data_IF_633605059113
#
_entry.id   IF_633605059113
#
_cell.length_a   1.000
_cell.length_b   1.000
_cell.length_c   1.000
_cell.angle_alpha   90.00
_cell.angle_beta   90.00
_cell.angle_gamma   90.00
#
_symmetry.space_group_name_H-M   'P 1'
#
loop_
_entity.id
_entity.type
_entity.pdbx_description
1 polymer ?
#
# COMPACT_ATOMS: atom_id res chain seq x y z
N UNK A 1 -7.61 -2.26 -13.81
CA UNK A 1 -7.40 -3.47 -13.24
C UNK A 1 -5.46 -3.59 -12.51
N UNK A 2 -5.08 -2.17 -11.92
CA UNK A 2 -4.15 -1.96 -11.65
C UNK A 2 -3.89 -2.13 -9.91
N UNK A 3 -4.31 -3.13 -9.71
CA UNK A 3 -4.57 -3.54 -8.10
C UNK A 3 -3.61 -4.79 -8.16
N UNK A 4 -2.66 -4.82 -7.51
CA UNK A 4 -1.40 -5.90 -7.22
C UNK A 4 -0.06 -5.80 -7.77
N UNK A 5 0.78 -5.12 -7.45
CA UNK A 5 2.13 -5.56 -7.06
C UNK A 5 3.19 -4.28 -6.71
N UNK A 6 2.35 -3.45 -5.89
CA UNK A 6 3.68 -2.94 -4.62
C UNK A 6 5.13 -4.34 -4.84
N UNK A 7 5.66 -4.25 -5.08
CA UNK A 7 6.98 -4.94 -4.80
C UNK A 7 7.04 -5.20 -3.11
N UNK A 8 6.22 -6.06 -2.55
CA UNK A 8 6.83 -5.49 -0.95
C UNK A 8 8.49 -6.29 -0.96
N UNK A 9 9.11 -4.92 -0.57
CA UNK A 9 10.37 -4.80 0.22
C UNK A 9 9.46 -5.67 1.55
N UNK A 10 9.80 -6.67 1.53
CA UNK A 10 9.77 -7.62 2.91
C UNK A 10 10.76 -7.11 3.66
N UNK A 11 11.27 -5.97 4.02
CA UNK A 11 12.00 -5.74 5.27
C UNK A 11 11.55 -6.13 6.39
N UNK A 12 11.88 -7.95 6.26
CA UNK A 12 11.51 -8.30 7.65
C UNK A 12 12.43 -7.43 8.57
N UNK A 13 11.51 -6.76 8.95
CA UNK A 13 11.55 -6.46 10.46
C UNK A 13 10.93 -7.11 11.46
N UNK A 14 11.44 -8.47 12.25
CA UNK A 14 11.13 -9.10 13.24
C UNK A 14 9.77 -8.54 13.70
N UNK A 15 8.81 -9.42 12.93
CA UNK A 15 7.63 -9.03 14.18
C UNK A 15 8.16 -8.76 15.79
N UNK A 16 7.92 -7.43 16.05
CA UNK A 16 8.25 -7.56 17.75
C UNK A 16 6.97 -8.04 18.25
N UNK A 17 6.84 -9.43 18.51
CA UNK A 17 5.85 -10.15 18.83
C UNK A 17 5.90 -9.25 20.35
N UNK A 18 5.10 -8.42 20.69
CA UNK A 18 4.84 -7.91 21.87
C UNK A 18 4.55 -8.68 22.76
N UNK A 19 5.25 -9.33 24.00
CA UNK A 19 5.20 -10.55 24.72
C UNK A 19 3.71 -10.44 24.95
N UNK A 20 3.24 -11.60 24.63
CA UNK A 20 1.42 -12.07 24.96
C UNK A 20 1.22 -12.13 26.01
N UNK A 21 1.97 -11.88 27.07
CA UNK A 21 1.45 -11.88 28.33
C UNK A 21 1.52 -10.78 29.49
N UNK A 22 1.55 -9.41 28.67
CA UNK A 22 1.89 -7.92 29.39
C UNK A 22 0.86 -7.35 29.47
N UNK A 23 -0.65 -7.79 28.34
CA UNK A 23 -2.31 -7.05 28.38
C UNK A 23 -3.11 -8.06 29.01
N UNK A 24 -3.61 -8.25 30.26
CA UNK A 24 -4.72 -8.84 30.43
C UNK A 24 -5.80 -7.46 29.80
N UNK A 25 -7.37 -8.06 29.37
CA UNK A 25 -8.12 -7.14 29.08
C UNK A 25 -8.81 -6.54 30.00
N UNK A 26 -9.33 -5.36 30.31
CA UNK A 26 -10.12 -4.76 31.33
C UNK A 26 -9.27 -4.14 32.48
N UNK A 27 -7.62 -3.40 31.99
CA UNK A 27 -7.36 -2.80 33.05
C UNK A 27 -8.60 -2.17 34.34
N UNK A 28 -9.48 -1.49 33.46
CA UNK A 28 -10.11 -0.40 34.04
C UNK A 28 -11.08 -1.16 34.68
N UNK A 29 -11.53 -2.38 35.16
CA UNK A 29 -12.63 -2.84 35.91
C UNK A 29 -11.75 -3.60 37.30
N UNK A 30 -13.01 -2.82 38.75
CA UNK A 30 -12.38 -3.55 39.58
C UNK A 30 -13.78 -4.79 39.41
N UNK A 31 -13.66 -6.11 39.95
CA UNK A 31 -14.25 -6.76 39.97
C UNK A 31 -14.22 -7.61 41.12
N UNK A 32 -15.85 -7.61 41.68
CA UNK A 32 -15.73 -8.00 43.46
C UNK A 32 -15.51 -10.11 43.28
N UNK A 33 -14.79 -9.89 44.23
CA UNK A 33 -14.26 -11.68 44.68
C UNK A 33 -15.97 -12.32 44.69
N UNK A 34 -15.65 -13.77 44.10
CA UNK A 34 -17.14 -14.26 44.00
C UNK A 34 -18.38 -14.06 43.53
N UNK A 35 -18.07 -12.77 42.38
CA UNK A 35 -19.10 -12.18 41.65
C UNK A 35 -19.17 -13.09 40.26
N UNK A 36 -20.37 -13.13 39.59
CA UNK A 36 -20.51 -13.12 38.37
C UNK A 36 -19.24 -13.33 37.31
N UNK A 37 -18.78 -12.02 37.34
CA UNK A 37 -17.92 -11.19 36.85
C UNK A 37 -16.07 -12.15 36.92
N UNK A 38 -16.38 -11.95 38.37
CA UNK A 38 -14.55 -13.03 38.91
C UNK A 38 -14.64 -14.42 38.48
N UNK A 39 -16.12 -15.13 38.50
CA UNK A 39 -16.55 -16.15 37.93
C UNK A 39 -16.15 -16.45 36.14
N UNK A 40 -16.53 -15.42 35.59
CA UNK A 40 -16.28 -15.15 34.53
C UNK A 40 -14.80 -15.56 33.87
N UNK A 41 -13.98 -13.98 34.69
CA UNK A 41 -12.39 -14.29 34.54
C UNK A 41 -11.97 -15.48 34.45
N UNK A 42 -12.37 -15.95 35.72
CA UNK A 42 -11.22 -17.29 36.58
C UNK A 42 -11.55 -18.13 35.05
N UNK A 43 -12.76 -18.25 34.59
CA UNK A 43 -13.11 -19.53 33.61
C UNK A 43 -12.44 -18.64 32.06
N UNK A 44 -12.61 -17.70 31.64
CA UNK A 44 -11.46 -17.28 30.53
C UNK A 44 -9.99 -17.58 30.78
N UNK A 45 -9.38 -17.13 31.85
CA UNK A 45 -8.36 -17.18 32.24
C UNK A 45 -7.63 -18.88 32.28
N UNK A 46 -8.23 -19.45 32.83
CA UNK A 46 -8.00 -20.88 33.21
C UNK A 46 -8.62 -22.10 31.81
N UNK A 47 -9.03 -21.45 30.71
CA UNK A 47 -9.61 -21.95 29.91
C UNK A 47 -8.26 -22.53 29.23
N UNK A 48 -8.53 -24.02 28.77
CA UNK A 48 -6.95 -24.29 28.03
C UNK A 48 -6.61 -23.82 26.64
N UNK A 49 -8.27 -23.23 25.41
CA UNK A 49 -8.06 -23.32 24.48
C UNK A 49 -8.55 -21.94 23.97
N UNK A 50 -8.82 -20.96 22.69
CA UNK A 50 -9.79 -19.49 22.86
C UNK A 50 -11.39 -20.41 22.29
N UNK A 51 -11.31 -21.34 21.94
CA UNK A 51 -12.82 -22.13 21.88
C UNK A 51 -13.37 -22.34 23.19
N UNK A 52 -12.75 -22.58 24.21
CA UNK A 52 -13.48 -22.69 25.78
C UNK A 52 -13.64 -21.51 26.10
N UNK A 53 -12.54 -20.31 26.12
CA UNK A 53 -12.66 -19.45 25.84
C UNK A 53 -13.95 -18.60 25.66
N UNK A 54 -14.38 -18.55 23.95
CA UNK A 54 -15.73 -18.25 23.72
C UNK A 54 -16.85 -18.74 24.64
N UNK A 55 -16.68 -20.12 24.47
CA UNK A 55 -17.65 -20.30 25.29
C UNK A 55 -17.98 -19.83 26.63
N UNK A 56 -17.31 -19.75 27.49
CA UNK A 56 -17.04 -18.95 29.13
C UNK A 56 -18.02 -17.72 28.40
N UNK A 57 -17.36 -16.81 27.60
CA UNK A 57 -18.14 -15.40 27.24
C UNK A 57 -19.41 -15.65 26.74
N UNK A 58 -19.81 -16.48 25.76
CA UNK A 58 -21.47 -16.93 25.20
C UNK A 58 -22.20 -17.14 26.17
N UNK A 59 -21.61 -17.87 27.08
CA UNK A 59 -22.50 -18.51 28.64
C UNK A 59 -22.66 -16.98 29.56
N UNK A 60 -21.91 -16.05 29.64
CA UNK A 60 -21.87 -14.77 30.72
C UNK A 60 -22.30 -14.18 29.74
N UNK A 61 -22.26 -13.94 28.40
CA UNK A 61 -23.34 -12.65 27.52
C UNK A 61 -24.54 -13.23 27.41
N UNK A 62 -24.97 -14.37 27.74
CA UNK A 62 -26.30 -14.86 27.11
C UNK A 62 -27.06 -14.51 28.77
N UNK A 63 -26.61 -14.82 29.73
CA UNK A 63 -27.48 -14.54 31.27
C UNK A 63 -27.28 -13.23 31.85
N UNK A 64 -26.15 -12.13 31.48
CA UNK A 64 -25.90 -10.98 32.06
C UNK A 64 -25.61 -9.78 30.87
N UNK A 65 -26.70 -9.96 29.79
CA UNK A 65 -26.22 -8.85 28.70
C UNK A 65 -26.61 -7.70 29.03
N UNK A 66 -27.40 -7.13 30.31
CA UNK A 66 -27.13 -5.84 30.92
C UNK A 66 -25.69 -5.50 31.85
N UNK A 67 -24.78 -6.21 31.87
CA UNK A 67 -23.90 -5.91 32.93
C UNK A 67 -23.03 -4.85 32.40
N UNK A 68 -22.76 -4.11 33.27
CA UNK A 68 -21.65 -2.71 33.42
C UNK A 68 -20.22 -3.65 32.56
N UNK A 69 -20.10 -4.36 33.22
CA UNK A 69 -18.74 -6.01 32.86
C UNK A 69 -18.85 -5.62 30.81
N UNK A 70 -20.01 -5.64 30.55
CA UNK A 70 -20.02 -6.13 28.60
C UNK A 70 -19.15 -5.16 28.09
N UNK A 71 -18.85 -4.23 28.55
CA UNK A 71 -17.26 -3.79 27.47
C UNK A 71 -16.39 -4.50 27.41
N UNK A 72 -15.82 -4.85 28.98
CA UNK A 72 -14.77 -6.07 29.39
C UNK A 72 -14.96 -7.26 28.69
N UNK A 73 -16.69 -7.55 28.57
CA UNK A 73 -16.99 -9.99 27.64
C UNK A 73 -16.01 -8.54 25.88
N UNK A 74 -16.68 -7.22 25.71
CA UNK A 74 -16.32 -7.52 23.98
C UNK A 74 -15.15 -7.45 23.96
N UNK A 75 -14.51 -6.31 24.88
CA UNK A 75 -12.78 -6.96 24.38
C UNK A 75 -12.09 -8.22 24.49
N UNK A 76 -12.55 -8.95 25.36
CA UNK A 76 -12.29 -10.40 25.30
C UNK A 76 -12.67 -11.36 24.40
N UNK A 77 -14.11 -10.92 23.86
CA UNK A 77 -14.28 -10.92 22.51
C UNK A 77 -13.82 -11.23 21.37
N UNK A 78 -13.34 -9.74 21.14
CA UNK A 78 -12.48 -9.13 19.88
C UNK A 78 -10.89 -10.03 20.29
N UNK A 79 -10.13 -10.22 21.53
CA UNK A 79 -9.14 -10.57 21.49
C UNK A 79 -8.83 -12.34 21.56
N UNK A 80 -10.21 -12.65 21.86
CA UNK A 80 -10.02 -14.32 21.59
C UNK A 80 -10.10 -14.52 19.94
N UNK A 81 -11.56 -13.61 19.53
CA UNK A 81 -11.42 -13.93 17.94
C UNK A 81 -10.35 -14.06 17.41
N UNK A 82 -9.57 -12.80 17.18
CA UNK A 82 -8.03 -12.50 17.11
C UNK A 82 -6.85 -13.87 17.12
N UNK A 83 -7.35 -14.15 18.21
CA UNK A 83 -5.82 -15.89 18.42
C UNK A 83 -7.18 -16.59 17.30
N UNK A 84 -8.34 -16.90 17.03
CA UNK A 84 -8.86 -17.70 16.29
C UNK A 84 -8.83 -17.36 14.93
N UNK A 85 -8.23 -16.54 14.42
CA UNK A 85 -7.76 -15.34 13.42
C UNK A 85 -9.44 -15.20 12.64
N UNK A 86 -10.40 -15.17 13.17
CA UNK A 86 -11.46 -14.28 12.41
C UNK A 86 -11.69 -12.82 12.98
N UNK A 87 -10.90 -12.32 12.11
CA UNK A 87 -10.39 -10.88 12.39
C UNK A 87 -11.76 -10.14 12.20
N UNK A 88 -12.90 -10.58 11.39
CA UNK A 88 -13.64 -9.85 11.08
C UNK A 88 -15.08 -9.61 12.54
N UNK A 89 -14.87 -10.75 13.29
CA UNK A 89 -15.90 -10.70 14.86
C UNK A 89 -14.90 -9.53 15.71
N UNK A 90 -13.40 -9.99 15.19
CA UNK A 90 -12.43 -8.98 16.17
C UNK A 90 -12.36 -7.76 16.07
N UNK A 91 -12.81 -7.54 14.96
CA UNK A 91 -13.11 -5.84 14.66
C UNK A 91 -14.47 -5.79 14.99
N UNK A 92 -15.40 -6.17 15.01
CA UNK A 92 -16.86 -6.17 15.35
C UNK A 92 -16.93 -6.00 16.84
N UNK A 93 -16.51 -6.66 17.55
CA UNK A 93 -16.40 -6.95 19.03
C UNK A 93 -15.90 -5.55 19.49
N UNK A 94 -14.62 -5.40 19.18
CA UNK A 94 -13.75 -4.20 19.82
C UNK A 94 -14.53 -2.39 19.38
N UNK A 95 -15.04 -2.50 17.77
CA UNK A 95 -15.70 -1.32 17.39
C UNK A 95 -17.16 -1.14 18.82
N UNK A 96 -18.21 -2.17 18.82
CA UNK A 96 -18.54 -2.05 20.04
C UNK A 96 -18.59 -1.26 21.60
N UNK A 97 -16.97 -1.33 21.41
CA UNK A 97 -16.66 -1.43 23.31
C UNK A 97 -16.08 0.40 22.44
N UNK A 98 -15.59 0.62 21.60
CA UNK A 98 -15.41 1.63 20.68
C UNK A 98 -16.79 2.84 20.88
N UNK A 99 -17.97 2.32 20.49
CA UNK A 99 -19.39 3.06 21.02
C UNK A 99 -19.56 3.11 22.32
N UNK A 100 -19.49 2.56 23.03
CA UNK A 100 -19.69 3.01 24.29
C UNK A 100 -18.36 3.77 25.34
N UNK A 101 -17.71 4.71 24.76
CA UNK A 101 -16.47 5.23 25.34
C UNK A 101 -15.74 4.06 25.72
N UNK A 102 -15.50 3.24 26.13
CA UNK A 102 -14.68 2.20 26.62
C UNK A 102 -13.05 2.31 25.82
N UNK A 103 -12.29 2.70 26.06
CA UNK A 103 -10.62 2.79 25.68
C UNK A 103 -9.67 2.64 26.70
N UNK A 104 -8.96 1.82 25.82
CA UNK A 104 -7.56 1.44 26.71
C UNK A 104 -6.62 0.92 25.47
N UNK A 105 -5.38 0.89 25.54
CA UNK A 105 -4.34 0.63 24.53
C UNK A 105 -4.33 -1.01 24.66
N UNK A 106 -4.78 -1.72 24.82
CA UNK A 106 -5.34 -3.10 24.33
C UNK A 106 -6.01 -3.41 23.67
N UNK A 107 -7.15 -2.53 23.47
CA UNK A 107 -8.13 -2.17 23.09
C UNK A 107 -7.76 -2.28 21.39
N UNK A 108 -7.30 -0.72 21.72
CA UNK A 108 -7.26 -0.67 20.59
C UNK A 108 -5.76 -1.18 19.74
N UNK A 109 -4.91 -1.62 20.18
CA UNK A 109 -4.03 -2.26 19.52
C UNK A 109 -4.39 -3.98 19.29
N UNK A 110 -5.50 -4.04 19.86
CA UNK A 110 -6.46 -5.53 19.64
C UNK A 110 -6.99 -5.32 18.17
N UNK A 111 -8.09 -4.16 17.95
CA UNK A 111 -8.41 -3.51 16.97
C UNK A 111 -7.02 -3.39 15.21
N UNK A 112 -6.27 -2.51 15.74
CA UNK A 112 -5.67 -2.84 15.26
C UNK A 112 -4.55 -3.69 14.14
N UNK A 113 -4.54 -4.57 15.10
CA UNK A 113 -4.14 -5.93 14.95
C UNK A 113 -5.00 -6.88 14.08
N UNK A 114 -6.38 -6.73 14.15
CA UNK A 114 -7.58 -7.29 13.53
C UNK A 114 -7.68 -6.81 12.10
N UNK A 115 -7.51 -5.48 11.83
CA UNK A 115 -7.81 -4.70 10.62
C UNK A 115 -6.30 -4.65 9.93
N UNK A 116 -5.36 -4.74 10.21
CA UNK A 116 -4.02 -5.03 9.74
C UNK A 116 -3.61 -5.98 9.40
N UNK A 117 -4.62 -7.37 9.58
CA UNK A 117 -4.72 -8.98 9.36
C UNK A 117 -5.82 -9.42 8.14
N UNK A 118 -7.18 -8.24 8.31
CA UNK A 118 -8.25 -8.45 7.91
C UNK A 118 -8.00 -7.75 6.04
N UNK A 119 -9.05 -7.48 5.24
CA UNK A 119 -9.07 -7.14 4.03
C UNK A 119 -10.19 -5.78 4.06
N UNK A 120 -10.82 -5.53 5.54
CA UNK A 120 -11.50 -4.58 5.87
C UNK A 120 -10.48 -3.09 6.07
N UNK A 121 -11.28 -2.10 5.69
CA UNK A 121 -10.64 -0.58 6.28
C UNK A 121 -12.47 0.14 6.57
N UNK A 122 -11.92 0.61 7.37
CA UNK A 122 -12.54 2.27 7.71
C UNK A 122 -12.27 3.43 8.46
N UNK A 123 -12.79 4.50 8.79
CA UNK A 123 -12.64 5.46 9.55
C UNK A 123 -11.50 5.21 10.40
N UNK A 124 -12.99 4.03 11.10
CA UNK A 124 -12.33 3.81 12.80
C UNK A 124 -10.85 3.72 13.18
N UNK A 125 -10.22 2.86 12.23
CA UNK A 125 -9.07 2.25 12.37
C UNK A 125 -7.96 3.60 12.28
N UNK A 126 -8.41 4.21 11.63
CA UNK A 126 -7.70 5.60 11.64
C UNK A 126 -7.50 6.67 12.49
N UNK A 127 -9.07 6.60 13.18
CA UNK A 127 -9.09 7.22 13.94
C UNK A 127 -8.00 6.95 15.50
N UNK A 128 -8.52 5.86 15.78
CA UNK A 128 -7.64 4.63 16.69
C UNK A 128 -6.10 4.89 16.22
N UNK A 129 -5.42 4.66 15.41
CA UNK A 129 -4.08 4.84 14.99
C UNK A 129 -3.74 6.21 15.68
N UNK A 130 -4.68 7.23 15.30
CA UNK A 130 -4.40 8.75 15.78
C UNK A 130 -4.59 8.87 17.25
N UNK A 131 -5.32 8.19 17.89
CA UNK A 131 -5.20 8.03 19.00
C UNK A 131 -4.52 7.42 20.18
N UNK A 132 -3.78 6.65 19.31
CA UNK A 132 -2.57 5.62 20.23
C UNK A 132 -1.85 6.11 20.66
N UNK A 133 -0.99 7.43 20.68
CA UNK A 133 0.06 8.34 21.86
C UNK A 133 -0.53 8.86 22.52
N UNK A 134 -1.55 9.16 22.43
CA UNK A 134 -2.43 10.11 23.64
C UNK A 134 -3.33 8.58 24.44
N UNK A 135 -3.17 7.87 23.94
CA UNK A 135 -3.68 7.06 25.18
C UNK A 135 -2.25 5.93 25.75
N UNK A 136 -1.20 5.70 24.80
CA UNK A 136 -0.44 5.11 25.55
C UNK A 136 0.51 5.58 26.41
N UNK A 137 0.84 7.43 26.03
CA UNK A 137 0.77 8.47 27.10
C UNK A 137 0.02 8.25 28.51
N UNK A 138 -1.25 7.90 28.13
CA UNK A 138 -1.96 8.06 29.81
C UNK A 138 -2.06 6.84 30.83
N UNK A 139 -1.93 5.71 30.06
CA UNK A 139 -1.55 4.84 30.91
C UNK A 139 -0.14 4.38 31.34
N UNK A 140 1.05 4.97 30.48
CA UNK A 140 2.27 5.08 30.61
C UNK A 140 2.90 6.25 32.03
N UNK A 141 2.21 7.50 31.88
CA UNK A 141 3.07 8.52 32.11
C UNK A 141 2.57 9.04 34.00
N UNK A 142 1.95 7.76 34.53
CA UNK A 142 1.16 8.08 35.84
C UNK A 142 1.24 6.58 36.48
N UNK A 143 2.47 5.52 36.67
CA UNK A 143 2.20 4.78 37.12
C UNK A 143 2.72 5.14 38.32
N UNK A 144 1.89 5.34 39.80
CA UNK A 144 1.66 5.15 41.12
C UNK A 144 2.91 4.60 41.41
N UNK A 145 4.28 4.00 41.50
CA UNK A 145 4.86 3.52 42.36
C UNK A 145 4.04 2.87 43.51
N UNK A 146 3.99 1.48 43.83
CA UNK A 146 2.99 0.46 44.34
C UNK A 146 3.51 0.56 45.63
N UNK A 147 2.85 0.91 46.61
CA UNK A 147 3.38 0.85 48.11
C UNK A 147 4.65 0.22 48.52
N UNK A 148 5.21 -1.06 48.54
CA UNK A 148 5.81 -1.62 48.74
C UNK A 148 7.16 -2.53 47.78
N UNK A 149 6.70 -1.88 46.43
CA UNK A 149 8.05 -2.21 45.60
C UNK A 149 9.52 -1.31 45.54
N UNK A 150 10.36 -1.95 45.47
CA UNK A 150 11.65 -1.76 46.11
C UNK A 150 12.27 -0.83 45.09
N UNK A 151 13.05 -0.36 44.74
CA UNK A 151 13.76 0.32 43.60
C UNK A 151 13.97 -0.04 42.37
N UNK A 152 14.24 -1.53 42.38
CA UNK A 152 14.81 -2.63 41.74
C UNK A 152 13.24 -2.82 40.39
N UNK A 153 12.01 -2.96 41.64
CA UNK A 153 11.03 -3.23 40.89
C UNK A 153 10.79 -2.19 39.88
N UNK A 154 10.46 -0.97 41.12
CA UNK A 154 10.23 0.41 40.36
C UNK A 154 10.72 0.75 38.94
N UNK A 155 12.08 0.72 39.07
CA UNK A 155 12.85 0.85 37.78
C UNK A 155 13.02 0.02 36.19
N UNK A 156 12.08 -1.17 36.84
CA UNK A 156 11.56 -2.49 35.95
C UNK A 156 10.02 -1.74 35.64
N UNK A 157 9.11 -1.32 35.97
CA UNK A 157 7.60 -1.07 35.80
C UNK A 157 8.10 0.12 35.02
N UNK A 158 8.82 1.53 35.35
CA UNK A 158 9.06 2.10 34.33
C UNK A 158 9.45 2.04 33.22
N UNK A 159 10.46 0.87 33.04
CA UNK A 159 10.96 0.75 31.93
C UNK A 159 10.13 -0.13 31.18
N UNK A 160 9.46 -1.02 31.67
CA UNK A 160 8.47 -1.73 30.95
C UNK A 160 7.31 -0.71 30.32
N UNK A 161 7.05 0.00 30.72
CA UNK A 161 6.01 1.52 30.60
C UNK A 161 6.78 1.74 29.51
N UNK A 162 7.70 2.48 29.45
CA UNK A 162 8.60 3.04 28.06
C UNK A 162 8.87 2.13 27.08
N UNK A 163 9.29 0.98 27.03
CA UNK A 163 8.95 -0.13 26.24
C UNK A 163 7.51 0.09 25.23
N UNK A 164 6.53 -0.05 26.27
CA UNK A 164 5.18 -0.21 25.84
C UNK A 164 4.69 0.86 25.15
N UNK A 165 5.12 1.83 25.47
CA UNK A 165 4.94 2.87 24.69
C UNK A 165 5.35 3.15 23.38
N UNK A 166 6.70 2.93 23.62
CA UNK A 166 7.65 2.70 21.66
C UNK A 166 6.87 1.54 21.16
N UNK A 167 6.73 0.92 21.62
CA UNK A 167 5.69 -0.89 21.02
C UNK A 167 4.75 -0.27 20.44
N UNK A 168 3.73 -0.01 21.29
CA UNK A 168 2.65 1.32 20.41
C UNK A 168 2.22 2.06 19.58
N UNK A 169 3.08 2.82 19.95
CA UNK A 169 3.61 3.83 18.78
C UNK A 169 4.13 2.91 17.33
N UNK A 170 5.46 1.89 17.36
CA UNK A 170 6.04 1.67 16.34
C UNK A 170 4.81 0.64 15.74
N UNK A 171 3.87 0.30 16.19
CA UNK A 171 2.84 -0.71 16.24
C UNK A 171 1.82 -0.25 15.59
N UNK A 172 1.58 0.99 16.13
CA UNK A 172 0.64 1.58 14.82
C UNK A 172 0.80 2.62 13.51
N UNK A 173 2.34 2.77 13.73
CA UNK A 173 2.67 3.14 12.27
C UNK A 173 2.63 2.21 11.44
N UNK A 174 3.26 1.20 11.85
CA UNK A 174 3.78 0.01 10.61
C UNK A 174 1.98 -0.66 10.00
N UNK A 175 0.97 -0.60 11.20
CA UNK A 175 -0.76 -0.97 11.02
C UNK A 175 -1.06 0.10 10.16
N UNK A 176 -1.11 1.34 10.20
CA UNK A 176 -1.58 2.42 9.35
C UNK A 176 -0.97 1.99 8.07
N UNK A 177 0.13 1.39 7.98
CA UNK A 177 0.85 1.49 6.07
C UNK A 177 0.75 0.32 5.88
N UNK A 178 -0.08 -0.67 6.72
CA UNK A 178 -1.03 -2.24 5.92
C UNK A 178 -2.15 -1.55 5.65
N UNK A 179 -2.80 -0.98 6.39
CA UNK A 179 -4.65 -0.49 5.92
C UNK A 179 -4.41 0.59 4.66
N UNK A 180 -3.62 1.51 4.81
CA UNK A 180 -3.77 2.66 4.18
C UNK A 180 -3.83 2.24 2.58
N UNK A 181 -3.12 1.59 2.18
CA UNK A 181 -3.42 0.82 0.80
C UNK A 181 -4.93 0.50 0.16
N UNK A 182 -5.64 -0.23 1.39
CA UNK A 182 -6.89 -0.17 1.01
C UNK A 182 -7.92 0.59 0.69
N UNK A 183 -7.29 2.01 0.91
CA UNK A 183 -8.56 3.19 0.81
C UNK A 183 -7.95 3.44 -0.84
N UNK A 184 -9.63 3.22 -1.51
CA UNK A 184 -9.19 3.02 -3.32
C UNK A 184 -9.21 4.60 -3.32
N UNK A 185 -10.05 5.72 -2.88
CA UNK A 185 -9.84 7.14 -2.90
C UNK A 185 -8.96 7.73 -2.93
N UNK A 186 -8.34 8.58 -4.10
CA UNK A 186 -6.42 8.91 -3.37
C UNK A 186 -6.38 10.17 -2.76
N UNK A 187 -7.72 10.85 -3.17
CA UNK A 187 -7.51 12.42 -2.32
C UNK A 187 -7.90 11.72 -0.94
N UNK A 188 -8.73 11.07 -0.54
CA UNK A 188 -9.10 10.32 0.84
C UNK A 188 -7.98 9.77 1.39
N UNK A 189 -7.23 8.76 0.31
CA UNK A 189 -5.64 8.21 1.10
C UNK A 189 -4.76 9.61 1.51
N UNK A 190 -4.50 10.57 0.49
CA UNK A 190 -4.00 11.89 1.04
C UNK A 190 -4.29 12.32 2.25
N UNK A 191 -5.63 12.78 2.80
CA UNK A 191 -6.02 13.06 3.42
C UNK A 191 -5.97 12.48 5.10
N UNK A 192 -5.80 10.74 4.88
CA UNK A 192 -5.77 10.29 6.08
C UNK A 192 -4.20 10.18 6.14
N UNK A 193 -2.91 10.44 5.55
CA UNK A 193 -2.20 10.35 5.53
C UNK A 193 -1.62 11.57 6.19
N UNK A 194 -2.14 12.61 5.65
CA UNK A 194 -1.84 13.97 5.91
C UNK A 194 -1.83 14.11 7.70
N UNK A 195 -3.37 13.56 8.11
CA UNK A 195 -3.73 13.27 9.60
C UNK A 195 -2.78 12.96 10.54
N UNK A 196 -2.71 11.90 9.67
CA UNK A 196 -1.58 11.10 10.63
C UNK A 196 -0.29 11.25 10.74
N UNK A 197 0.84 12.21 9.39
CA UNK A 197 1.49 12.43 9.40
C UNK A 197 1.46 13.52 11.15
N UNK A 198 0.37 14.39 11.28
CA UNK A 198 0.32 15.73 12.45
C UNK A 198 0.81 14.67 13.80
N UNK A 199 -0.19 13.54 13.36
CA UNK A 199 0.05 12.83 14.92
C UNK A 199 1.80 12.25 14.67
N UNK A 200 2.03 11.87 14.32
CA UNK A 200 3.50 11.11 13.80
C UNK A 200 4.21 11.75 13.06
N UNK A 201 4.74 12.84 13.79
CA UNK A 201 5.52 13.55 12.77
C UNK A 201 7.11 13.49 12.50
N UNK A 202 7.54 12.48 13.39
CA UNK A 202 8.86 11.47 13.13
C UNK A 202 8.95 10.53 11.88
N UNK A 203 7.59 10.19 11.59
CA UNK A 203 7.92 9.37 10.18
C UNK A 203 7.97 9.89 8.81
N UNK A 204 7.32 11.41 9.32
CA UNK A 204 7.81 11.96 8.02
C UNK A 204 9.22 11.51 7.32
N UNK A 205 9.89 11.96 8.61
CA UNK A 205 11.48 11.88 8.10
C UNK A 205 11.95 10.57 8.18
N UNK A 206 11.92 9.13 9.13
CA UNK A 206 11.83 7.93 9.37
C UNK A 206 11.65 6.99 8.71
N UNK A 207 10.57 7.31 7.81
CA UNK A 207 9.73 6.86 7.11
C UNK A 207 9.85 7.51 5.67
N UNK A 208 10.46 8.28 5.52
CA UNK A 208 10.05 9.22 4.18
C UNK A 208 10.21 8.64 2.99
N UNK A 209 10.62 7.45 3.04
CA UNK A 209 10.71 6.77 1.41
C UNK A 209 8.99 6.13 1.49
N UNK A 210 8.59 5.69 2.26
CA UNK A 210 7.74 5.23 2.13
C UNK A 210 6.46 6.13 2.15
N UNK A 211 6.16 7.43 2.84
CA UNK A 211 5.56 8.30 3.00
C UNK A 211 5.54 9.21 1.27
N UNK A 212 6.63 9.31 0.53
CA UNK A 212 6.91 9.54 -0.57
C UNK A 212 5.77 8.98 -1.66
N UNK A 213 6.72 7.54 -1.38
CA UNK A 213 5.56 6.47 -2.67
C UNK A 213 4.16 6.27 -2.16
N UNK A 214 3.50 6.71 -1.25
CA UNK A 214 1.93 7.13 -0.80
C UNK A 214 1.59 8.15 -1.68
N UNK A 215 2.33 8.82 -1.50
CA UNK A 215 1.90 10.47 -2.05
C UNK A 215 2.14 10.33 -3.62
N UNK A 216 3.47 10.09 -3.99
CA UNK A 216 3.56 9.65 -4.92
C UNK A 216 2.27 8.65 -6.04
N UNK A 217 2.04 7.64 -5.68
CA UNK A 217 0.98 6.87 -6.47
C UNK A 217 -0.42 7.18 -6.12
N UNK A 218 -1.18 8.11 -5.07
CA UNK A 218 -1.96 8.93 -4.83
C UNK A 218 -2.16 10.09 -5.58
N UNK A 219 -1.09 11.06 -5.97
CA UNK A 219 -1.33 11.80 -7.15
C UNK A 219 -1.34 11.64 -8.41
N UNK A 220 -0.53 10.33 -8.80
CA UNK A 220 -0.28 9.81 -10.02
C UNK A 220 -1.55 9.06 -10.34
N UNK A 221 -2.82 9.01 -9.40
CA UNK A 221 -4.19 7.84 -9.51
C UNK A 221 -5.65 9.25 -9.50
N UNK A 222 -4.85 10.58 -9.21
CA UNK A 222 -5.43 11.77 -9.08
C UNK A 222 -5.40 12.59 -10.81
N UNK A 223 -4.23 12.72 -11.26
CA UNK A 223 -3.62 12.74 -12.65
C UNK A 223 -3.55 13.77 -12.25
N UNK A 224 -3.03 13.85 -10.94
CA UNK A 224 -1.90 15.57 -10.58
C UNK A 224 -0.34 15.30 -10.63
N UNK A 225 0.10 15.71 -12.28
CA UNK A 225 0.99 15.89 -13.02
C UNK A 225 2.38 16.32 -12.10
N UNK A 226 2.02 17.32 -11.61
CA UNK A 226 2.85 18.45 -10.98
C UNK A 226 3.51 17.22 -9.57
N UNK A 227 2.27 17.47 -8.71
CA UNK A 227 2.98 16.56 -7.84
C UNK A 227 3.67 14.85 -7.54
N UNK A 228 2.95 14.31 -9.13
CA UNK A 228 3.22 13.15 -9.00
C UNK A 228 5.23 13.29 -9.68
N UNK A 229 5.35 14.47 -10.58
CA UNK A 229 6.79 15.02 -10.69
C UNK A 229 7.51 14.72 -9.46
N UNK A 230 6.90 15.79 -8.66
CA UNK A 230 7.57 16.07 -7.49
C UNK A 230 7.95 15.14 -6.33
N UNK A 231 7.11 13.99 -6.24
CA UNK A 231 7.48 12.84 -5.37
C UNK A 231 8.03 12.04 -6.09
N UNK A 232 8.03 11.44 -7.13
CA UNK A 232 8.83 10.29 -8.40
C UNK A 232 10.33 10.89 -7.99
N UNK A 233 10.59 12.62 -8.53
CA UNK A 233 12.14 13.11 -7.75
C UNK A 233 12.45 12.46 -6.64
N UNK A 234 11.30 12.90 -5.52
CA UNK A 234 12.22 12.68 -3.81
C UNK A 234 12.61 11.07 -4.05
N UNK A 235 11.58 10.25 -4.65
CA UNK A 235 11.73 9.06 -4.56
C UNK A 235 13.29 8.47 -5.73
N UNK A 236 13.23 9.17 -6.35
CA UNK A 236 14.83 8.90 -7.18
C UNK A 236 16.16 9.43 -6.47
N UNK A 237 16.00 10.55 -5.77
CA UNK A 237 16.80 10.97 -5.20
C UNK A 237 17.30 9.73 -3.94
N UNK A 238 16.37 9.42 -3.25
CA UNK A 238 16.92 8.43 -2.57
C UNK A 238 17.17 6.98 -2.80
N UNK A 239 16.72 6.24 -3.69
CA UNK A 239 16.80 5.34 -4.67
C UNK A 239 16.59 5.57 -6.36
N UNK A 240 17.97 5.73 -6.80
CA UNK A 240 18.05 6.21 -7.33
C UNK A 240 18.16 5.45 -8.99
N UNK A 241 17.79 3.66 -8.52
CA UNK A 241 17.58 2.77 -9.34
C UNK A 241 16.04 2.60 -9.27
N UNK A 242 15.33 3.50 -8.53
CA UNK A 242 13.60 3.03 -8.59
C UNK A 242 12.96 2.93 -10.02
N UNK A 243 12.50 1.57 -10.34
CA UNK A 243 12.42 1.15 -11.79
C UNK A 243 10.68 2.16 -12.16
N UNK A 244 9.92 2.00 -11.12
CA UNK A 244 8.57 2.76 -10.96
C UNK A 244 8.74 3.35 -11.32
N UNK A 245 9.48 4.69 -10.35
CA UNK A 245 9.18 6.23 -10.66
C UNK A 245 9.99 6.83 -11.57
N UNK A 246 11.07 6.11 -12.01
CA UNK A 246 12.18 6.43 -13.43
C UNK A 246 10.55 6.10 -14.68
N UNK A 247 10.07 4.77 -14.66
CA UNK A 247 9.28 4.79 -15.64
C UNK A 247 7.88 5.54 -15.97
N UNK A 248 7.77 6.09 -14.45
CA UNK A 248 6.26 6.60 -14.71
C UNK A 248 6.52 7.77 -14.89
N UNK A 249 8.12 9.07 -14.56
CA UNK A 249 8.13 10.16 -14.83
C UNK A 249 8.86 10.22 -16.41
N UNK A 250 9.25 9.10 -16.91
CA UNK A 250 9.49 8.49 -18.28
C UNK A 250 8.88 9.07 -19.38
N UNK A 251 7.12 8.07 -18.33
CA UNK A 251 6.18 8.68 -19.15
C UNK A 251 5.33 9.64 -19.20
N UNK A 252 5.37 10.52 -17.71
CA UNK A 252 4.85 11.52 -17.82
C UNK A 252 5.82 12.54 -18.69
N UNK A 253 6.90 12.55 -18.81
CA UNK A 253 7.57 14.02 -19.65
C UNK A 253 7.44 13.46 -21.05
N UNK A 254 7.31 12.44 -21.39
CA UNK A 254 6.85 12.06 -22.68
C UNK A 254 5.69 12.40 -23.28
N UNK A 255 4.52 12.00 -22.43
CA UNK A 255 3.23 12.15 -23.01
C UNK A 255 1.73 13.02 -22.34
N UNK A 256 2.25 13.43 -21.43
CA UNK A 256 1.36 13.65 -20.50
C UNK A 256 1.39 15.55 -19.67
N UNK A 257 2.84 16.05 -19.67
CA UNK A 257 2.93 17.70 -19.24
C UNK A 257 2.48 18.24 -20.13
N UNK A 258 2.03 19.38 -20.01
CA UNK A 258 1.70 20.52 -20.76
C UNK A 258 2.70 20.71 -21.80
N UNK A 259 4.21 21.03 -21.29
CA UNK A 259 5.01 20.86 -21.99
C UNK A 259 6.29 19.69 -21.70
N UNK A 260 5.97 18.90 -22.86
CA UNK A 260 6.49 17.69 -22.72
C UNK A 260 8.37 17.51 -23.14
N UNK A 261 9.32 16.73 -22.73
CA UNK A 261 10.28 17.01 -22.77
C UNK A 261 10.94 15.68 -23.32
N UNK A 262 11.30 15.52 -24.23
CA UNK A 262 11.26 13.62 -25.00
C UNK A 262 12.90 13.63 -24.28
N UNK A 263 13.72 14.78 -24.11
CA UNK A 263 15.03 14.72 -23.49
C UNK A 263 15.14 14.24 -21.81
N UNK A 264 14.12 14.87 -21.23
CA UNK A 264 14.06 14.25 -19.54
C UNK A 264 13.44 12.54 -19.73
N UNK A 265 12.43 12.33 -20.64
CA UNK A 265 11.43 11.15 -20.69
C UNK A 265 12.88 10.30 -21.17
N UNK A 266 13.60 10.51 -22.20
CA UNK A 266 15.04 9.46 -22.52
C UNK A 266 15.49 9.46 -21.52
N UNK A 267 15.96 10.25 -20.41
CA UNK A 267 16.83 10.08 -19.78
C UNK A 267 16.47 9.13 -18.67
N UNK A 268 14.90 9.23 -18.10
CA UNK A 268 14.52 8.39 -17.11
C UNK A 268 14.12 7.08 -17.76
N UNK A 269 13.93 7.31 -18.88
CA UNK A 269 13.94 5.81 -19.46
C UNK A 269 14.80 4.33 -19.38
N UNK A 270 16.02 5.45 -20.04
CA UNK A 270 17.38 5.14 -20.40
C UNK A 270 17.73 4.46 -18.58
N UNK A 271 17.30 5.16 -17.71
CA UNK A 271 17.93 4.80 -16.56
C UNK A 271 17.03 3.18 -15.88
N UNK A 272 15.60 3.77 -16.32
CA UNK A 272 14.40 2.75 -15.86
C UNK A 272 15.07 1.28 -16.84
N UNK A 273 15.45 1.49 -17.77
CA UNK A 273 16.18 0.42 -18.86
C UNK A 273 17.31 -0.70 -17.89
N UNK A 274 18.36 -0.18 -17.49
CA UNK A 274 18.99 -0.52 -16.90
C UNK A 274 18.58 -0.69 -15.55
N UNK A 275 17.86 -0.11 -14.71
CA UNK A 275 17.71 -0.57 -13.16
C UNK A 275 16.56 -2.07 -13.40
N UNK A 276 15.86 -1.71 -14.67
CA UNK A 276 14.60 -3.37 -14.95
C UNK A 276 15.96 -4.48 -15.42
N UNK A 277 16.71 -4.37 -15.87
CA UNK A 277 17.54 -5.16 -16.41
C UNK A 277 18.18 -6.12 -14.89
N UNK A 278 18.51 -5.20 -14.10
CA UNK A 278 19.68 -5.23 -12.64
C UNK A 278 18.27 -5.95 -11.50
N UNK A 279 16.93 -6.03 -11.92
CA UNK A 279 15.80 -6.46 -10.69
C UNK A 279 16.45 -7.65 -10.00
N UNK A 280 16.14 -8.14 -9.16
CA UNK A 280 16.27 -9.19 -8.78
C UNK A 280 15.13 -9.97 -8.02
N UNK A 281 14.37 -11.22 -8.67
CA UNK A 281 13.96 -11.94 -8.29
C UNK A 281 13.55 -11.92 -6.62
N UNK A 282 12.44 -11.45 -5.56
CA UNK A 282 12.16 -11.33 -4.24
C UNK A 282 11.85 -12.72 -4.22
N UNK A 283 12.56 -13.37 -3.09
CA UNK A 283 12.28 -14.58 -2.39
C UNK A 283 10.71 -14.75 -2.58
N UNK A 284 10.14 -16.20 -3.09
CA UNK A 284 8.68 -16.52 -3.23
C UNK A 284 8.16 -16.19 -4.05
N UNK A 285 8.62 -15.45 -4.91
CA UNK A 285 7.41 -14.87 -6.22
C UNK A 285 7.95 -15.92 -6.97
N UNK A 286 7.07 -15.94 -7.49
CA UNK A 286 6.80 -16.99 -9.17
C UNK A 286 7.40 -16.58 -10.41
N UNK A 287 8.42 -17.38 -10.92
CA UNK A 287 9.29 -17.11 -11.88
C UNK A 287 8.58 -16.22 -12.87
N UNK A 288 7.42 -16.72 -13.53
CA UNK A 288 6.49 -16.56 -14.68
C UNK A 288 6.00 -15.15 -13.91
N UNK A 289 5.63 -14.66 -12.92
CA UNK A 289 4.99 -13.31 -12.27
C UNK A 289 6.06 -12.39 -12.49
N UNK A 290 7.62 -12.61 -11.77
CA UNK A 290 8.90 -11.74 -11.86
C UNK A 290 8.98 -11.79 -13.36
N UNK A 291 9.21 -12.67 -14.15
CA UNK A 291 9.38 -12.18 -15.78
C UNK A 291 8.29 -10.89 -16.27
N UNK A 292 6.69 -11.62 -15.85
CA UNK A 292 5.91 -10.63 -16.14
C UNK A 292 5.93 -9.12 -15.77
N UNK A 293 6.42 -8.60 -14.66
CA UNK A 293 6.80 -8.16 -14.08
C UNK A 293 7.70 -6.74 -14.46
N UNK A 294 8.89 -7.85 -14.61
CA UNK A 294 10.46 -7.18 -15.52
C UNK A 294 9.95 -6.71 -16.95
N UNK A 295 9.23 -7.59 -17.50
CA UNK A 295 8.95 -7.58 -19.42
C UNK A 295 8.37 -6.40 -19.17
N UNK A 296 6.78 -5.98 -18.27
CA UNK A 296 6.02 -4.49 -18.14
C UNK A 296 7.18 -3.24 -17.99
N UNK A 297 8.45 -3.77 -17.24
CA UNK A 297 8.98 -2.53 -16.58
C UNK A 297 9.86 -2.17 -17.59
N UNK A 298 10.90 -2.90 -18.66
CA UNK A 298 11.23 -2.94 -19.63
C UNK A 298 10.53 -2.52 -20.80
N UNK A 299 9.44 -3.07 -20.97
CA UNK A 299 8.17 -2.45 -21.95
C UNK A 299 8.07 -0.98 -22.07
N UNK A 300 8.27 -0.41 -20.76
CA UNK A 300 7.57 0.86 -20.09
C UNK A 300 8.75 1.83 -21.02
N UNK A 301 9.96 1.28 -20.60
CA UNK A 301 11.27 2.50 -21.14
C UNK A 301 11.49 2.27 -22.66
N UNK A 302 11.20 1.12 -23.05
CA UNK A 302 11.79 1.25 -24.42
C UNK A 302 10.46 1.83 -24.97
N UNK A 303 9.13 1.68 -24.88
CA UNK A 303 8.01 2.86 -25.16
C UNK A 303 8.60 4.06 -25.35
N UNK A 304 8.60 4.69 -24.22
CA UNK A 304 9.48 5.87 -23.87
C UNK A 304 10.80 6.32 -24.73
N UNK A 305 11.70 5.77 -24.57
CA UNK A 305 12.97 5.61 -25.66
C UNK A 305 12.12 5.94 -27.47
N UNK A 306 11.54 4.86 -27.65
CA UNK A 306 10.98 4.74 -28.81
C UNK A 306 10.44 5.91 -29.36
N UNK A 307 9.38 6.57 -28.62
CA UNK A 307 8.72 7.86 -28.88
C UNK A 307 9.26 8.90 -28.47
N UNK A 308 10.17 9.45 -27.98
CA UNK A 308 11.76 10.16 -27.65
C UNK A 308 12.34 10.22 -28.98
N UNK A 309 12.91 9.23 -29.68
CA UNK A 309 13.35 8.67 -31.13
C UNK A 309 12.14 9.42 -31.85
N UNK A 310 11.02 9.08 -31.95
CA UNK A 310 10.23 8.98 -33.01
C UNK A 310 10.14 10.86 -32.93
N UNK A 311 10.06 11.17 -32.31
CA UNK A 311 9.71 12.78 -32.27
C UNK A 311 11.24 13.30 -32.53
N UNK A 312 12.33 12.80 -32.29
CA UNK A 312 13.25 13.64 -32.34
C UNK A 312 13.20 13.70 -34.13
N UNK A 313 13.04 12.04 -34.63
CA UNK A 313 13.31 11.92 -36.11
C UNK A 313 12.29 12.60 -37.06
N UNK A 314 11.54 13.48 -36.25
CA UNK A 314 10.51 14.22 -37.48
C UNK A 314 11.52 14.88 -38.46
N UNK A 315 12.52 15.79 -37.79
CA UNK A 315 13.09 16.19 -38.79
C UNK A 315 14.06 16.05 -39.85
N UNK A 316 14.56 14.22 -39.75
CA UNK A 316 15.20 13.66 -39.87
C UNK A 316 14.38 12.53 -41.03
N UNK A 317 13.31 12.34 -40.85
CA UNK A 317 12.62 10.93 -41.48
C UNK A 317 13.38 9.74 -41.09
N UNK A 318 14.81 9.91 -39.99
CA UNK A 318 15.05 8.30 -39.75
C UNK A 318 14.37 7.69 -38.75
N UNK A 319 13.91 6.79 -38.76
CA UNK A 319 12.81 6.29 -37.80
C UNK A 319 13.27 4.89 -37.40
N UNK A 320 14.21 4.38 -37.77
CA UNK A 320 15.01 3.04 -37.74
C UNK A 320 14.90 2.84 -35.96
N UNK A 321 15.34 3.88 -35.25
CA UNK A 321 15.54 3.52 -34.10
C UNK A 321 14.36 3.74 -33.04
N UNK A 322 13.43 4.44 -33.75
CA UNK A 322 11.82 4.29 -32.85
C UNK A 322 11.27 3.09 -33.25
N UNK A 323 11.40 2.86 -34.71
CA UNK A 323 11.00 1.33 -34.83
C UNK A 323 11.32 0.10 -34.14
N UNK A 324 12.57 -0.01 -33.98
CA UNK A 324 13.16 -0.80 -33.22
C UNK A 324 12.60 -0.81 -31.64
N UNK A 325 13.08 0.53 -31.04
CA UNK A 325 12.15 0.41 -29.70
C UNK A 325 10.83 0.10 -29.34
N UNK A 326 9.85 0.68 -30.45
CA UNK A 326 8.55 0.68 -30.10
C UNK A 326 7.92 -1.09 -30.92
N UNK A 327 8.77 -1.82 -31.29
CA UNK A 327 8.92 -3.54 -31.75
C UNK A 327 9.29 -4.39 -30.55
N UNK A 328 10.07 -3.65 -29.96
CA UNK A 328 10.74 -4.17 -28.19
C UNK A 328 9.42 -3.98 -27.40
N UNK A 329 9.03 -2.77 -27.49
CA UNK A 329 8.35 -2.20 -26.67
C UNK A 329 6.81 -3.16 -26.86
N UNK A 330 6.27 -2.87 -27.41
CA UNK A 330 4.99 -3.86 -27.90
C UNK A 330 5.00 -5.19 -27.92
N UNK A 331 5.81 -5.79 -27.42
CA UNK A 331 6.27 -7.41 -27.72
C UNK A 331 6.32 -7.51 -25.74
N UNK A 332 7.05 -6.78 -25.17
CA UNK A 332 7.32 -6.80 -23.96
C UNK A 332 5.71 -6.58 -23.01
N UNK A 333 5.63 -5.57 -23.45
CA UNK A 333 3.66 -5.11 -23.17
C UNK A 333 2.72 -6.01 -23.40
N UNK A 334 3.07 -7.15 -23.70
CA UNK A 334 2.02 -8.35 -23.96
C UNK A 334 1.30 -8.57 -22.50
N UNK A 335 -0.17 -8.36 -22.53
CA UNK A 335 -0.97 -8.77 -21.30
C UNK A 335 -1.01 -6.94 -20.61
N UNK A 336 -0.52 -6.16 -21.19
CA UNK A 336 -1.24 -4.83 -20.65
C UNK A 336 -1.45 -4.03 -21.94
N UNK A 337 -3.02 -4.05 -22.14
CA UNK A 337 -3.35 -3.77 -23.71
C UNK A 337 -3.22 -2.35 -23.88
N UNK A 338 -3.62 -1.73 -22.64
CA UNK A 338 -3.54 0.25 -22.98
C UNK A 338 -2.10 0.72 -23.16
N UNK A 339 -1.08 -0.06 -22.48
CA UNK A 339 0.43 0.46 -22.64
C UNK A 339 0.48 -0.63 -24.61
N UNK A 340 0.58 -1.49 -24.45
CA UNK A 340 0.44 -2.11 -25.66
C UNK A 340 0.35 -1.28 -27.21
N UNK A 341 -1.18 -1.45 -26.83
CA UNK A 341 -1.80 -0.06 -27.67
C UNK A 341 -1.13 1.36 -28.46
N UNK A 342 -0.61 1.93 -26.95
CA UNK A 342 -0.35 2.94 -27.30
C UNK A 342 1.33 2.40 -27.78
N UNK A 343 2.19 1.53 -27.67
CA UNK A 343 3.41 1.01 -28.44
C UNK A 343 2.85 0.65 -29.62
N UNK A 344 2.09 0.05 -30.04
CA UNK A 344 1.53 -0.17 -31.49
C UNK A 344 1.37 1.05 -32.34
N UNK A 345 0.53 1.90 -31.77
CA UNK A 345 0.03 2.98 -32.55
C UNK A 345 0.89 4.12 -32.43
N UNK A 346 2.02 4.45 -31.90
CA UNK A 346 3.44 5.02 -32.46
C UNK A 346 4.16 3.79 -33.45
N UNK A 347 4.16 2.96 -33.30
CA UNK A 347 5.02 1.47 -34.27
C UNK A 347 4.47 2.54 -35.46
N UNK A 348 2.94 2.33 -35.79
CA UNK A 348 2.22 2.14 -36.94
C UNK A 348 2.79 3.95 -37.87
N UNK A 349 2.89 4.72 -36.72
CA UNK A 349 3.00 5.97 -36.90
C UNK A 349 4.43 6.36 -37.85
N UNK A 350 5.28 5.48 -36.86
CA UNK A 350 6.78 5.63 -37.47
C UNK A 350 7.08 4.90 -38.38
N UNK A 351 5.86 3.86 -38.90
CA UNK A 351 5.77 3.07 -40.39
C UNK A 351 5.70 4.10 -41.62
N UNK A 352 4.71 4.91 -41.11
CA UNK A 352 4.32 5.30 -42.63
C UNK A 352 4.89 6.69 -42.24
N UNK A 353 5.46 7.77 -41.31
CA UNK A 353 6.55 8.31 -41.75
C UNK A 353 7.64 8.28 -41.81
N UNK A 354 8.20 6.97 -42.08
CA UNK A 354 9.23 6.20 -42.84
C UNK A 354 9.51 6.78 -44.22
N UNK A 355 10.63 6.77 -44.55
CA UNK A 355 11.15 7.06 -46.01
C UNK A 355 12.06 5.91 -46.45
N UNK A 356 11.15 5.00 -47.52
CA UNK A 356 10.03 5.09 -47.90
C UNK A 356 8.96 4.50 -46.41
N UNK A 357 8.03 5.16 -46.79
CA UNK A 357 6.51 4.39 -45.87
C UNK A 357 6.21 2.76 -46.23
N UNK A 358 6.82 2.22 -44.57
CA UNK A 358 5.68 0.80 -44.75
C UNK A 358 4.35 0.66 -44.58
N UNK A 359 3.62 1.02 -45.50
CA UNK A 359 1.98 0.78 -45.19
C UNK A 359 2.12 -0.27 -44.88
N UNK A 360 2.42 -1.97 -44.95
CA UNK A 360 2.12 -3.32 -44.73
C UNK A 360 2.39 -3.10 -43.21
N UNK A 361 3.72 -2.99 -42.86
CA UNK A 361 3.81 -3.06 -41.71
C UNK A 361 2.95 -1.92 -40.24
N UNK A 362 2.48 -0.46 -40.75
CA UNK A 362 1.63 -0.32 -40.38
C UNK A 362 0.41 -0.88 -40.31
N UNK A 363 0.00 -1.47 -40.96
CA UNK A 363 -1.61 -1.96 -40.84
C UNK A 363 -1.30 -3.22 -39.78
N UNK A 364 -0.27 -3.62 -40.25
CA UNK A 364 -0.24 -5.17 -39.34
C UNK A 364 -0.27 -4.30 -37.66
N UNK A 365 0.49 -3.83 -37.20
CA UNK A 365 0.13 -3.63 -36.35
C UNK A 365 -0.97 -2.79 -35.75
N UNK A 366 -1.83 -1.39 -36.43
CA UNK A 366 -2.85 -1.37 -36.43
C UNK A 366 -4.06 -2.30 -36.12
N UNK A 367 -3.63 -3.07 -36.82
CA UNK A 367 -4.77 -4.33 -36.76
C UNK A 367 -4.76 -4.80 -35.39
N UNK A 368 -3.77 -4.78 -34.91
CA UNK A 368 -3.10 -5.51 -33.45
C UNK A 368 -3.84 -4.40 -32.45
N UNK A 369 -3.94 -3.15 -32.60
CA UNK A 369 -3.69 -1.84 -31.66
C UNK A 369 -5.45 -1.93 -31.55
N UNK A 370 -6.06 -1.79 -32.92
CA UNK A 370 -7.49 -1.75 -32.36
C UNK A 370 -8.71 -2.62 -31.86
N UNK A 371 -7.79 -3.94 -31.29
CA UNK A 371 -8.52 -4.68 -30.44
C UNK A 371 -8.32 -4.91 -29.13
N UNK A 372 -7.01 -3.53 -28.82
CA UNK A 372 -6.55 -3.77 -27.47
C UNK A 372 -7.12 -2.78 -27.27
N UNK A 373 -8.03 -2.98 -25.67
CA UNK A 373 -9.01 -1.82 -24.69
C UNK A 373 -7.90 -0.65 -24.29
N UNK A 374 -7.76 0.65 -24.38
CA UNK A 374 -7.36 1.48 -24.28
C UNK A 374 -7.43 3.17 -24.38
N UNK A 375 -6.61 3.82 -24.30
CA UNK A 375 -7.13 4.98 -24.55
C UNK A 375 -6.78 5.54 -25.79
N UNK A 376 -5.02 4.60 -26.61
CA UNK A 376 -5.13 4.51 -27.85
C UNK A 376 -5.76 3.75 -29.06
N UNK A 377 -7.05 3.23 -28.45
CA UNK A 377 -7.78 2.55 -29.43
C UNK A 377 -8.80 3.07 -30.71
N UNK A 378 -9.04 3.94 -29.91
CA UNK A 378 -9.69 5.20 -31.47
C UNK A 378 -8.85 6.06 -31.95
N UNK A 379 -7.68 6.11 -31.92
CA UNK A 379 -6.49 6.81 -32.27
C UNK A 379 -6.20 5.99 -33.24
N UNK A 380 -5.96 4.68 -32.66
CA UNK A 380 -5.39 3.55 -33.61
C UNK A 380 -6.54 3.00 -35.48
N UNK A 381 -7.91 3.18 -34.44
CA UNK A 381 -8.51 2.69 -35.63
C UNK A 381 -9.08 4.34 -36.84
N UNK A 382 -9.04 5.87 -36.52
CA UNK A 382 -8.93 6.48 -36.79
C UNK A 382 -7.64 6.48 -38.36
N UNK A 383 -6.15 5.84 -37.72
CA UNK A 383 -5.00 6.15 -38.25
C UNK A 383 -4.87 4.68 -39.20
N UNK A 384 -5.55 3.65 -38.96
CA UNK A 384 -6.15 2.94 -39.37
C UNK A 384 -6.79 2.81 -40.72
N UNK A 385 -7.46 3.61 -40.78
CA UNK A 385 -9.05 3.80 -41.98
C UNK A 385 -7.78 5.36 -42.73
N UNK A 386 -7.23 5.48 -41.91
CA UNK A 386 -6.53 6.16 -42.85
C UNK A 386 -5.69 6.38 -44.11
N UNK A 387 -4.88 4.92 -43.27
CA UNK A 387 -3.75 4.01 -44.15
C UNK A 387 -4.40 3.27 -45.35
N UNK A 388 -5.40 2.69 -45.02
CA UNK A 388 -6.41 2.08 -45.84
C UNK A 388 -6.72 2.57 -47.32
N UNK A 389 -6.72 3.87 -47.00
CA UNK A 389 -7.56 5.14 -48.20
C UNK A 389 -6.15 5.62 -48.92
N UNK A 390 -4.62 5.49 -48.27
CA UNK A 390 -4.08 6.20 -48.92
C UNK A 390 -3.59 5.23 -50.59
N UNK A 391 -3.52 6.07 -51.29
CA UNK A 391 -3.00 5.45 -52.86
C UNK A 391 -1.93 4.75 -52.90
N UNK A 392 -2.04 3.33 -53.17
CA UNK A 392 -0.98 2.26 -53.65
C UNK A 392 -0.31 2.96 -54.16
#
# INVERSE_FOLDING_TARGET
>A
MYQRFCAFLLVAMGMATLPLWAQQPCPSFTVAVNSDEDHLMLAVNGADTPQQQLAALDGFAKEHADSKFMPCVNEYYASVNLKLKDYDKSIEYAEKDLAVNYQDLNLYLTLLRAYASSTKVSDTVFEVINKVPDQAKAETSTPMRPVKATDEEWAKIQKDSQELAKDSHDYAVWAFFQVLPRVTDPAKQIQVLETFLKTYPDVEKDDAAQVNTVYFQAYQRQGNLDKTVEYGDKIIAADPNNVVALNTLGLVYAFYLSHPSTEKAASYAQKALTAAQGLKKPEGVDDAVFKKEQDTQLGMAHLTLGYAAFVRAQRTLKLTPAIDELKVASNLLDGNPALQGQALYYLAYAYEDGVPANHRAAMEALNKAVTLPGPFQAQAQALLAKVKAAPK
#
